data_IF_278491246663
#
_entry.id   IF_278491246663
#
_cell.length_a   1.000
_cell.length_b   1.000
_cell.length_c   1.000
_cell.angle_alpha   90.00
_cell.angle_beta   90.00
_cell.angle_gamma   90.00
#
_symmetry.space_group_name_H-M   'P 1'
#
loop_
_entity.id
_entity.type
_entity.pdbx_description
1 polymer ?
#
# COMPACT_ATOMS: atom_id res chain seq x y z
N UNK A 1 -4.83 -33.36 15.16
CA UNK A 1 -3.89 -32.48 14.77
C UNK A 1 -4.82 -31.69 13.82
N UNK A 2 -5.62 -29.94 14.51
CA UNK A 2 -6.72 -29.50 13.27
C UNK A 2 -6.01 -28.85 13.05
N UNK A 3 -6.24 -28.89 10.94
CA UNK A 3 -5.74 -27.40 10.34
C UNK A 3 -6.60 -26.53 10.82
N UNK A 4 -6.28 -25.68 11.62
CA UNK A 4 -6.80 -24.52 10.82
C UNK A 4 -6.51 -23.26 9.84
N UNK A 5 -7.90 -23.91 8.88
CA UNK A 5 -8.09 -23.40 8.06
C UNK A 5 -7.56 -21.32 8.15
N UNK A 6 -6.86 -20.96 7.57
CA UNK A 6 -6.66 -19.12 7.43
C UNK A 6 -8.41 -18.75 7.12
N UNK A 7 -8.69 -18.59 8.14
CA UNK A 7 -10.17 -17.81 7.58
C UNK A 7 -9.87 -16.41 7.56
N UNK A 8 -10.27 -15.82 6.35
CA UNK A 8 -10.17 -15.02 5.98
C UNK A 8 -11.08 -13.81 6.40
N UNK A 9 -10.61 -13.05 7.14
CA UNK A 9 -11.34 -11.81 7.96
C UNK A 9 -12.18 -10.45 6.90
N UNK A 10 -12.94 -10.27 7.62
CA UNK A 10 -13.97 -9.94 6.39
C UNK A 10 -13.17 -8.07 6.21
N UNK A 11 -12.47 -7.90 4.92
CA UNK A 11 -12.19 -6.74 5.14
C UNK A 11 -12.93 -5.75 5.31
N UNK A 12 -12.87 -4.75 6.25
CA UNK A 12 -13.22 -3.23 6.44
C UNK A 12 -12.73 -2.24 5.54
N UNK A 13 -14.21 -1.56 5.68
CA UNK A 13 -13.97 -0.52 4.70
C UNK A 13 -14.09 0.85 5.31
N UNK A 14 -13.57 1.72 4.43
CA UNK A 14 -13.19 3.16 5.28
C UNK A 14 -11.21 2.99 5.67
N UNK A 15 -11.75 4.41 6.74
CA UNK A 15 -9.88 4.86 7.06
C UNK A 15 -9.49 3.70 8.25
N UNK A 16 -8.50 2.68 8.30
CA UNK A 16 -7.94 2.55 9.66
C UNK A 16 -7.53 3.35 10.57
N UNK A 17 -7.25 3.34 11.53
CA UNK A 17 -6.62 4.13 12.51
C UNK A 17 -5.43 4.97 11.99
N UNK A 18 -5.01 6.87 12.03
CA UNK A 18 -4.20 7.53 12.14
C UNK A 18 -3.03 6.61 12.25
N UNK A 19 -2.58 5.92 13.95
CA UNK A 19 -1.15 4.96 14.09
C UNK A 19 -1.10 4.28 13.05
N UNK A 20 -2.29 3.41 12.23
CA UNK A 20 -1.69 1.86 11.59
C UNK A 20 -1.04 2.34 10.03
N UNK A 21 -1.55 3.58 9.69
CA UNK A 21 -1.02 4.47 8.48
C UNK A 21 -0.44 5.67 9.07
N UNK A 22 0.29 5.99 9.47
CA UNK A 22 1.32 7.09 9.53
C UNK A 22 2.66 6.23 8.84
N UNK A 23 3.32 7.50 7.98
CA UNK A 23 3.01 8.81 7.83
C UNK A 23 1.68 8.59 6.89
N UNK A 24 1.17 8.35 6.70
CA UNK A 24 0.46 8.21 5.24
C UNK A 24 -0.79 8.68 6.01
N UNK A 25 -1.82 9.28 4.80
CA UNK A 25 -3.21 9.74 5.28
C UNK A 25 -4.47 9.36 4.63
N UNK A 26 -5.14 8.42 5.30
CA UNK A 26 -6.42 8.22 4.45
C UNK A 26 -7.68 9.11 4.57
N UNK A 27 -8.30 9.07 3.41
CA UNK A 27 -9.33 9.88 3.39
C UNK A 27 -10.71 8.60 2.74
N UNK A 28 -12.07 9.12 3.28
CA UNK A 28 -12.78 8.18 3.04
C UNK A 28 -13.87 8.40 1.98
N UNK A 29 -14.13 9.86 1.71
CA UNK A 29 -15.17 10.41 0.49
C UNK A 29 -14.17 11.21 -0.56
N UNK A 30 -14.63 11.05 -2.00
CA UNK A 30 -15.64 9.87 -2.25
C UNK A 30 -15.18 8.23 -2.14
N UNK A 31 -14.05 8.33 -2.32
CA UNK A 31 -13.66 6.71 -2.20
C UNK A 31 -12.35 6.36 -0.90
N UNK A 32 -12.28 5.46 -0.43
CA UNK A 32 -11.16 4.50 0.60
C UNK A 32 -9.78 4.95 -0.36
N UNK A 33 -9.16 6.26 0.34
CA UNK A 33 -7.95 6.45 -0.74
C UNK A 33 -6.86 7.12 0.39
N UNK A 34 -5.61 5.83 0.11
CA UNK A 34 -4.08 6.19 0.85
C UNK A 34 -3.39 7.30 0.16
N UNK A 35 -2.66 8.10 0.89
CA UNK A 35 -1.86 9.18 0.41
C UNK A 35 -0.65 9.21 1.50
N UNK A 36 0.47 8.74 0.79
CA UNK A 36 1.71 8.78 1.42
C UNK A 36 2.60 9.30 0.58
N UNK A 37 2.98 10.94 1.05
CA UNK A 37 3.90 11.66 0.87
C UNK A 37 5.56 11.84 1.45
N UNK A 38 6.31 12.26 0.40
CA UNK A 38 7.87 12.56 1.00
C UNK A 38 8.03 11.03 2.02
N UNK A 39 7.87 9.77 1.34
CA UNK A 39 8.77 8.81 1.57
C UNK A 39 10.00 8.93 1.29
N UNK A 40 11.24 8.28 1.55
CA UNK A 40 12.20 7.58 1.54
C UNK A 40 12.76 6.43 1.92
N UNK A 41 11.80 5.57 2.72
CA UNK A 41 11.85 4.60 2.84
C UNK A 41 11.03 4.03 2.51
N UNK A 42 11.37 2.28 1.52
CA UNK A 42 10.28 1.69 1.25
C UNK A 42 9.83 0.39 2.16
N UNK A 43 10.47 0.75 3.08
CA UNK A 43 10.05 -0.49 4.50
C UNK A 43 9.00 0.53 5.54
N UNK A 44 8.76 1.77 5.63
CA UNK A 44 8.10 2.73 5.97
C UNK A 44 6.09 2.16 5.19
N UNK A 45 6.45 2.33 3.89
CA UNK A 45 5.69 1.88 2.86
C UNK A 45 5.03 0.62 3.12
N UNK A 46 6.12 -0.44 3.25
CA UNK A 46 5.57 -1.64 3.25
C UNK A 46 4.65 -2.11 4.85
N UNK A 47 5.07 -0.93 6.08
CA UNK A 47 4.82 -1.14 7.09
C UNK A 47 3.19 -1.08 7.30
N UNK A 48 3.27 0.32 6.86
CA UNK A 48 1.69 0.86 6.66
C UNK A 48 0.83 -0.55 5.81
N UNK A 49 1.18 -0.92 4.58
CA UNK A 49 0.79 -1.74 4.35
C UNK A 49 -0.01 -3.38 4.67
N UNK A 50 1.08 -3.60 5.50
CA UNK A 50 1.19 -4.88 6.45
C UNK A 50 -0.05 -4.18 7.55
N UNK A 51 0.19 -3.03 8.28
CA UNK A 51 -1.13 -3.02 9.24
C UNK A 51 -2.51 -2.75 8.93
N UNK A 52 -2.22 -2.53 7.44
CA UNK A 52 -4.09 -2.48 6.81
C UNK A 52 -4.43 -3.46 5.77
N UNK A 53 -3.98 -4.57 5.88
CA UNK A 53 -4.17 -5.87 5.64
C UNK A 53 -5.62 -6.08 5.49
N UNK A 54 -5.96 -5.55 6.90
CA UNK A 54 -7.76 -5.78 6.62
C UNK A 54 -8.35 -4.60 6.23
N UNK A 55 -8.03 -3.55 5.31
CA UNK A 55 -8.94 -3.00 4.76
C UNK A 55 -8.42 -2.40 3.46
N UNK A 56 -9.50 -2.00 2.78
CA UNK A 56 -9.87 -1.97 1.25
C UNK A 56 -9.68 -0.84 0.88
N UNK A 57 -8.67 -0.18 -0.27
CA UNK A 57 -8.43 0.87 -0.90
C UNK A 57 -8.68 1.15 -2.09
N UNK A 58 -9.45 2.00 -2.50
CA UNK A 58 -9.47 2.01 -4.03
C UNK A 58 -8.35 2.63 -4.77
N UNK A 59 -7.90 3.25 -4.37
CA UNK A 59 -7.10 4.16 -4.36
C UNK A 59 -5.78 4.44 -3.22
N UNK A 60 -3.90 4.13 -3.66
CA UNK A 60 -2.90 4.25 -2.88
C UNK A 60 -2.32 5.31 -3.80
N UNK A 61 -1.93 6.50 -3.35
CA UNK A 61 -1.30 7.51 -4.11
C UNK A 61 0.49 7.71 -3.02
N UNK A 62 0.91 7.24 -3.96
CA UNK A 62 2.67 7.67 -3.50
C UNK A 62 3.48 8.63 -3.73
N UNK A 63 3.30 9.73 -3.18
CA UNK A 63 3.71 11.41 -3.96
C UNK A 63 4.87 11.21 -3.25
N UNK A 64 5.56 12.70 -4.26
CA UNK A 64 6.90 13.42 -3.52
C UNK A 64 8.22 12.92 -3.08
N UNK A 65 7.77 11.31 -3.25
CA UNK A 65 8.75 10.01 -2.49
C UNK A 65 9.92 9.29 -3.34
N UNK A 66 11.04 9.93 -2.76
CA UNK A 66 12.57 8.81 -3.35
C UNK A 66 12.67 7.52 -2.59
N UNK A 67 11.99 6.52 -3.34
CA UNK A 67 12.39 5.02 -3.51
C UNK A 67 13.39 4.62 -3.89
N UNK A 68 13.98 3.69 -3.72
CA UNK A 68 15.07 2.79 -4.10
C UNK A 68 14.67 1.79 -5.05
N UNK A 69 13.81 1.60 -4.42
CA UNK A 69 13.11 0.22 -4.59
C UNK A 69 11.34 0.12 -3.87
N UNK A 70 10.44 -0.89 -5.01
CA UNK A 70 9.15 -0.92 -4.84
C UNK A 70 9.03 -2.80 -4.52
N UNK A 71 8.85 -2.83 -3.38
CA UNK A 71 8.87 -4.98 -3.08
C UNK A 71 7.79 -5.40 -3.77
N UNK A 72 7.72 -6.00 -4.35
CA UNK A 72 6.25 -6.51 -5.41
C UNK A 72 5.51 -7.49 -4.68
N UNK A 73 6.05 -8.11 -3.16
CA UNK A 73 4.89 -8.36 -2.59
C UNK A 73 4.51 -7.45 -1.43
N UNK A 74 5.04 -6.48 -1.07
CA UNK A 74 4.21 -5.06 -0.59
C UNK A 74 2.57 -5.18 -0.85
N UNK A 75 2.56 -5.52 -1.84
CA UNK A 75 1.11 -5.48 -2.37
C UNK A 75 0.25 -6.34 -2.11
N UNK A 76 0.56 -7.88 -2.19
CA UNK A 76 -0.06 -9.32 -2.34
C UNK A 76 -1.21 -9.30 -1.58
N UNK A 77 -0.78 -8.97 0.16
CA UNK A 77 -2.02 -8.62 0.68
C UNK A 77 -2.91 -7.37 1.39
N UNK A 78 -2.45 -6.77 0.30
CA UNK A 78 -3.55 -5.43 -0.18
C UNK A 78 -4.17 -5.19 -1.31
N UNK A 79 -5.24 -5.70 -0.88
CA UNK A 79 -6.54 -5.35 -2.32
C UNK A 79 -6.26 -3.61 -2.85
N UNK A 80 -5.59 -3.41 -3.70
CA UNK A 80 -5.38 -2.03 -4.36
C UNK A 80 -6.13 -2.13 -5.68
N UNK A 81 -7.08 -1.16 -5.85
CA UNK A 81 -7.33 -1.11 -7.50
C UNK A 81 -6.54 -0.78 -8.18
N UNK A 82 -6.73 0.56 -7.88
CA UNK A 82 -5.53 2.00 -8.63
C UNK A 82 -4.01 2.35 -7.62
N UNK A 83 -3.18 2.12 -8.49
CA UNK A 83 -1.72 2.75 -8.15
C UNK A 83 -1.22 3.53 -8.36
N UNK A 84 -1.21 5.63 -8.21
CA UNK A 84 -0.96 6.11 -8.80
C UNK A 84 0.76 6.35 -7.53
N UNK A 85 1.12 6.50 -8.43
CA UNK A 85 2.79 6.66 -8.54
C UNK A 85 3.38 8.08 -8.99
N UNK A 86 3.53 9.43 -8.09
CA UNK A 86 4.26 10.49 -8.19
C UNK A 86 5.06 10.66 -7.69
N UNK A 87 6.28 10.25 -8.14
CA UNK A 87 7.81 9.84 -7.44
C UNK A 87 8.65 10.70 -8.17
N UNK A 88 9.29 11.58 -6.80
CA UNK A 88 10.56 12.25 -7.71
C UNK A 88 11.22 11.90 -8.26
N UNK A 89 12.58 10.65 -7.40
CA UNK A 89 13.32 10.06 -7.47
C UNK A 89 13.08 8.02 -7.93
N UNK A 90 12.75 7.93 -8.39
CA UNK A 90 13.16 6.14 -8.59
C UNK A 90 14.29 5.55 -9.25
N UNK A 91 15.32 5.35 -8.11
CA UNK A 91 16.87 4.48 -8.45
C UNK A 91 16.40 3.17 -9.44
N UNK A 92 15.60 2.83 -9.31
CA UNK A 92 15.60 1.71 -10.26
C UNK A 92 14.21 1.47 -10.91
N UNK A 93 13.42 2.34 -11.94
CA UNK A 93 11.98 2.69 -12.76
C UNK A 93 11.80 1.48 -12.91
N UNK A 94 12.67 0.64 -14.03
CA UNK A 94 12.25 -0.48 -14.90
C UNK A 94 11.68 -1.83 -14.24
N UNK A 95 12.40 -2.18 -13.32
CA UNK A 95 11.94 -2.91 -12.02
C UNK A 95 10.57 -3.26 -11.08
N UNK A 96 10.85 -2.10 -10.70
CA UNK A 96 9.27 -1.63 -10.24
C UNK A 96 8.05 -1.60 -11.21
N UNK A 97 7.90 -1.38 -12.42
CA UNK A 97 7.23 -1.42 -13.46
C UNK A 97 6.85 -3.09 -13.74
N UNK A 98 7.79 -3.44 -14.05
CA UNK A 98 7.44 -4.87 -14.68
C UNK A 98 7.10 -6.27 -13.57
N UNK A 99 7.21 -5.49 -12.39
CA UNK A 99 6.55 -6.45 -11.33
C UNK A 99 5.12 -5.96 -11.09
N UNK A 100 4.73 -4.46 -11.52
CA UNK A 100 3.12 -4.26 -11.28
C UNK A 100 2.60 -4.67 -12.65
N UNK A 101 3.07 -4.76 -13.61
CA UNK A 101 2.31 -5.44 -15.28
C UNK A 101 2.37 -7.08 -15.04
N UNK A 102 2.42 -7.59 -14.39
CA UNK A 102 2.69 -9.47 -14.27
C UNK A 102 1.58 -10.06 -13.37
N UNK A 103 0.52 -8.87 -13.35
CA UNK A 103 -0.73 -9.10 -12.75
C UNK A 103 -1.88 -8.63 -13.10
#
# INVERSE_FOLDING_TARGET
MTTVGASKLPKREGCPESIDVRPCTCYSSPATTLVCQNIDDSDILRSVFLNSERYTFKEVHIEYSTLQYLPYDMFEKMPVKSLHLKIQRLCNFLTSLQNFLKH
#
